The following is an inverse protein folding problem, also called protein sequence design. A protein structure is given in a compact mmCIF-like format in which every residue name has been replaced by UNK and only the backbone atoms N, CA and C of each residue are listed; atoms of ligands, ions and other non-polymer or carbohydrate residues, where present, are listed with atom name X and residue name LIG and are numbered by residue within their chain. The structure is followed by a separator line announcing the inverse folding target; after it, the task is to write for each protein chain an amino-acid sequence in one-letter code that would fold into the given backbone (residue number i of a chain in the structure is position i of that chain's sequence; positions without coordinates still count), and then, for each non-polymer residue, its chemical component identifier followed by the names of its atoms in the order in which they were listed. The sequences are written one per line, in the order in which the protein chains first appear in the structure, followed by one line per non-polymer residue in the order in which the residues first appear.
data_IF_360618407256
#
_entry.id   IF_360618407256
#
_cell.length_a   1.000
_cell.length_b   1.000
_cell.length_c   1.000
_cell.angle_alpha   90.00
_cell.angle_beta   90.00
_cell.angle_gamma   90.00
#
_symmetry.space_group_name_H-M   'P 1'
#
loop_
_entity.id
_entity.type
_entity.pdbx_description
1 polymer ?
#
# COMPACT_ATOMS: atom_id res chain seq x y z
N UNK A 1 -32.12 7.54 93.68
CA UNK A 1 -33.34 6.56 93.18
C UNK A 1 -33.00 6.27 92.04
N UNK A 2 -31.80 4.73 91.70
CA UNK A 2 -32.10 3.66 90.48
C UNK A 2 -32.07 4.07 89.10
N UNK A 3 -31.21 3.92 88.04
CA UNK A 3 -30.62 2.58 87.96
C UNK A 3 -29.67 2.64 86.71
N UNK A 4 -28.50 1.96 86.45
CA UNK A 4 -28.02 1.22 85.80
C UNK A 4 -27.04 1.68 84.36
N UNK A 5 -25.99 1.17 84.72
CA UNK A 5 -24.62 1.42 83.17
C UNK A 5 -25.10 0.88 81.95
N UNK A 6 -24.83 1.68 80.62
CA UNK A 6 -24.26 0.84 79.53
C UNK A 6 -23.34 -0.09 79.33
N UNK A 7 -23.65 -1.15 79.37
CA UNK A 7 -22.43 -1.71 78.27
C UNK A 7 -22.96 -2.64 76.73
N UNK A 8 -21.53 -2.53 76.58
CA UNK A 8 -21.47 -2.58 74.73
C UNK A 8 -21.61 -3.82 74.73
N UNK A 9 -21.74 -3.75 73.15
CA UNK A 9 -21.24 -5.17 72.06
C UNK A 9 -20.72 -5.96 72.38
N UNK A 10 -20.85 -7.61 72.39
CA UNK A 10 -19.70 -8.17 71.47
C UNK A 10 -20.49 -9.16 70.82
N UNK A 11 -20.24 -9.46 69.99
CA UNK A 11 -20.99 -10.36 68.86
C UNK A 11 -19.33 -10.98 68.22
N UNK A 12 -19.43 -12.34 68.63
CA UNK A 12 -17.81 -12.53 67.77
C UNK A 12 -18.60 -13.57 66.39
N UNK A 13 -18.17 -13.11 65.20
CA UNK A 13 -17.62 -13.96 63.85
C UNK A 13 -16.73 -14.73 63.73
N UNK A 14 -16.84 -16.21 63.51
CA UNK A 14 -15.79 -16.79 63.32
C UNK A 14 -15.76 -16.61 62.12
N UNK A 15 -14.62 -16.45 61.26
CA UNK A 15 -14.37 -16.62 60.35
C UNK A 15 -13.54 -18.04 59.31
N UNK A 16 -14.15 -19.37 59.09
CA UNK A 16 -12.91 -20.08 58.50
C UNK A 16 -12.17 -19.65 57.14
N UNK A 17 -11.01 -19.82 57.62
CA UNK A 17 -10.04 -19.50 56.51
C UNK A 17 -9.49 -20.66 55.80
N UNK A 18 -10.22 -21.03 54.41
CA UNK A 18 -9.29 -21.82 53.72
C UNK A 18 -8.69 -20.99 52.56
N UNK A 19 -7.37 -21.82 52.38
CA UNK A 19 -6.30 -21.03 52.03
C UNK A 19 -6.44 -22.05 50.46
N UNK A 20 -6.48 -21.80 49.39
CA UNK A 20 -6.12 -22.15 48.16
C UNK A 20 -5.20 -21.62 47.27
N UNK A 21 -4.24 -22.47 47.43
CA UNK A 21 -2.66 -21.90 46.45
C UNK A 21 -3.37 -21.69 45.20
N UNK A 22 -3.23 -21.13 44.58
CA UNK A 22 -3.16 -21.26 43.02
C UNK A 22 -1.64 -21.00 42.19
N UNK A 23 -1.28 -22.38 41.91
CA UNK A 23 -0.22 -22.55 41.14
C UNK A 23 0.15 -22.13 40.16
N UNK A 24 0.48 -20.35 39.91
CA UNK A 24 0.32 -19.75 38.82
C UNK A 24 1.70 -20.56 38.01
N UNK A 25 1.31 -21.14 37.00
CA UNK A 25 2.42 -21.44 36.01
C UNK A 25 2.93 -20.08 34.95
N UNK A 26 3.99 -19.91 34.03
CA UNK A 26 4.22 -18.84 33.61
C UNK A 26 3.58 -18.65 32.55
N UNK A 27 3.62 -17.39 32.47
CA UNK A 27 2.11 -16.50 31.39
C UNK A 27 2.86 -17.14 30.73
N UNK A 28 1.55 -18.08 29.69
CA UNK A 28 1.36 -18.09 28.57
C UNK A 28 1.90 -16.97 27.88
N UNK A 29 2.81 -17.22 26.82
CA UNK A 29 3.01 -15.88 25.67
C UNK A 29 1.26 -15.72 24.85
N UNK A 30 0.75 -14.54 24.87
CA UNK A 30 0.22 -14.36 24.23
C UNK A 30 0.26 -14.78 22.96
N UNK A 31 -0.53 -15.06 21.83
CA UNK A 31 -0.43 -15.71 20.74
C UNK A 31 -0.01 -14.32 20.16
N UNK A 32 1.22 -14.17 19.25
CA UNK A 32 1.01 -12.61 18.79
C UNK A 32 0.05 -12.69 17.33
N UNK A 33 0.62 -10.89 17.69
CA UNK A 33 -0.70 -11.01 16.27
C UNK A 33 -0.79 -11.47 14.84
N UNK A 34 -1.91 -11.43 14.61
CA UNK A 34 -1.62 -11.93 12.64
C UNK A 34 -0.28 -10.81 11.99
N UNK A 35 -0.74 -10.08 12.48
CA UNK A 35 1.04 -8.61 11.93
C UNK A 35 2.12 -8.56 12.47
N UNK A 36 2.18 -9.41 13.62
CA UNK A 36 3.48 -9.56 14.39
C UNK A 36 4.40 -10.35 13.75
N UNK A 37 5.41 -10.16 12.80
CA UNK A 37 6.13 -11.34 12.27
C UNK A 37 7.03 -11.97 12.86
N UNK A 38 7.56 -13.37 13.02
CA UNK A 38 7.84 -14.03 13.45
C UNK A 38 9.55 -13.49 13.45
N UNK A 39 10.68 -13.57 14.16
CA UNK A 39 11.58 -13.06 14.49
C UNK A 39 12.57 -14.05 15.49
N UNK A 40 13.82 -14.69 14.46
CA UNK A 40 14.21 -13.76 12.74
C UNK A 40 12.58 -14.57 11.56
N UNK A 41 12.26 -14.08 10.44
CA UNK A 41 12.00 -14.24 9.50
C UNK A 41 12.08 -15.96 9.19
N UNK A 42 11.43 -16.72 8.72
CA UNK A 42 11.63 -18.20 7.99
C UNK A 42 12.51 -17.79 6.90
N UNK A 43 13.44 -18.77 6.78
CA UNK A 43 14.04 -18.99 5.62
C UNK A 43 13.33 -19.15 4.50
N UNK A 44 13.68 -18.78 3.29
CA UNK A 44 12.72 -18.82 2.06
C UNK A 44 13.00 -18.13 1.22
N UNK A 45 12.54 -17.91 -0.33
CA UNK A 45 12.48 -16.79 -1.35
C UNK A 45 11.15 -16.10 -1.21
N UNK A 46 11.32 -15.01 -2.10
CA UNK A 46 10.42 -13.79 -2.07
C UNK A 46 9.38 -14.50 -2.63
N UNK A 47 8.04 -14.11 -1.92
CA UNK A 47 6.88 -14.31 -2.14
C UNK A 47 6.20 -15.65 -1.45
N UNK A 48 7.06 -16.32 -0.53
CA UNK A 48 6.86 -17.45 0.13
C UNK A 48 5.87 -17.25 1.19
N UNK A 49 4.78 -17.88 1.25
CA UNK A 49 4.07 -16.90 2.52
C UNK A 49 4.34 -17.74 3.80
N UNK A 50 4.41 -16.91 4.49
CA UNK A 50 4.75 -17.14 6.20
C UNK A 50 3.75 -17.45 6.78
N UNK A 51 2.47 -17.18 6.84
CA UNK A 51 1.40 -17.34 7.21
C UNK A 51 -0.03 -16.69 6.49
N UNK A 52 -1.10 -17.22 6.89
CA UNK A 52 -2.41 -16.91 6.28
C UNK A 52 -3.79 -17.37 7.15
N UNK A 53 -4.76 -16.49 7.08
CA UNK A 53 -5.63 -17.21 7.89
C UNK A 53 -7.43 -16.38 7.01
N UNK A 54 -8.27 -16.85 7.23
CA UNK A 54 -9.74 -16.62 6.09
C UNK A 54 -9.82 -15.30 6.78
N UNK A 55 -10.19 -14.54 5.83
CA UNK A 55 -10.98 -13.14 5.88
C UNK A 55 -12.34 -12.81 5.44
N UNK A 56 -12.37 -11.52 5.22
CA UNK A 56 -13.49 -11.26 4.83
C UNK A 56 -13.30 -9.85 4.10
N UNK A 57 -14.22 -9.58 2.58
CA UNK A 57 -13.82 -8.64 2.30
C UNK A 57 -15.41 -7.53 1.77
N UNK A 58 -15.53 -7.06 2.66
CA UNK A 58 -16.59 -5.77 2.45
C UNK A 58 -16.52 -4.78 1.52
N UNK A 59 -17.68 -4.68 0.78
CA UNK A 59 -17.41 -3.50 -0.33
C UNK A 59 -18.27 -1.81 0.43
N UNK A 60 -19.14 -2.14 1.66
CA UNK A 60 -19.42 -1.23 2.32
C UNK A 60 -18.89 -1.36 3.98
N UNK A 61 -19.06 0.17 5.05
CA UNK A 61 -18.30 -0.32 6.28
C UNK A 61 -19.93 -0.14 6.82
N UNK A 62 -20.56 -0.43 6.41
CA UNK A 62 -22.23 -1.13 7.40
C UNK A 62 -22.37 -2.53 7.20
N UNK A 63 -21.23 -3.56 6.55
CA UNK A 63 -21.59 -4.68 6.62
C UNK A 63 -22.65 -5.31 5.65
N UNK A 64 -23.05 -4.77 4.77
CA UNK A 64 -24.25 -5.31 3.87
C UNK A 64 -23.84 -6.18 2.41
N UNK A 65 -23.02 -5.37 2.05
CA UNK A 65 -22.32 -6.06 0.63
C UNK A 65 -21.49 -6.83 1.06
N UNK A 66 -20.93 -8.05 1.54
CA UNK A 66 -19.70 -8.75 1.48
C UNK A 66 -19.54 -9.49 0.03
N UNK A 67 -18.19 -9.59 -0.58
CA UNK A 67 -18.14 -10.30 -1.76
C UNK A 67 -17.69 -11.63 -1.80
N UNK A 68 -18.54 -11.52 -3.32
CA UNK A 68 -18.48 -13.22 -3.21
C UNK A 68 -17.61 -13.93 -3.88
N UNK A 69 -16.41 -13.94 -2.58
CA UNK A 69 -15.34 -14.30 -2.45
C UNK A 69 -14.71 -14.87 -1.71
N UNK A 70 -13.68 -16.37 -2.00
CA UNK A 70 -12.81 -16.65 -1.09
C UNK A 70 -11.54 -15.97 -0.48
N UNK A 71 -11.63 -15.05 0.92
CA UNK A 71 -10.70 -14.21 1.20
C UNK A 71 -9.82 -14.91 2.34
N UNK A 72 -8.02 -14.81 1.73
CA UNK A 72 -7.42 -15.27 2.70
C UNK A 72 -6.19 -13.62 3.03
N UNK A 73 -6.07 -13.23 4.26
CA UNK A 73 -5.40 -12.51 4.77
C UNK A 73 -3.98 -13.42 4.68
N UNK A 74 -2.70 -12.68 4.23
CA UNK A 74 -1.88 -13.33 4.16
C UNK A 74 -0.47 -12.22 5.01
N UNK A 75 0.51 -12.95 5.26
CA UNK A 75 1.63 -12.42 5.50
C UNK A 75 2.71 -13.24 4.57
N UNK A 76 3.22 -12.83 3.96
CA UNK A 76 4.67 -13.21 2.92
C UNK A 76 6.17 -12.57 3.04
N UNK A 77 6.79 -13.22 2.55
CA UNK A 77 8.10 -12.60 2.63
C UNK A 77 8.89 -11.65 1.50
N UNK A 78 9.30 -10.54 1.53
CA UNK A 78 9.18 -9.87 0.39
C UNK A 78 10.74 -9.23 0.74
N UNK A 79 11.43 -8.32 0.01
CA UNK A 79 12.53 -7.60 0.11
C UNK A 79 12.54 -5.89 -0.07
N UNK A 80 13.07 -5.62 1.18
CA UNK A 80 12.71 -3.68 1.15
C UNK A 80 14.05 -3.17 0.10
N UNK A 81 14.03 -1.79 -0.09
CA UNK A 81 14.62 -1.24 -1.14
C UNK A 81 16.30 -1.35 -1.22
N UNK A 82 16.84 -1.82 -0.31
CA UNK A 82 18.25 -2.35 -0.31
C UNK A 82 18.51 -3.89 0.15
N UNK A 83 17.79 -4.34 -0.53
CA UNK A 83 17.86 -6.39 -0.57
C UNK A 83 17.61 -6.68 0.57
N UNK A 84 16.98 -6.14 1.98
CA UNK A 84 17.00 -7.01 3.10
C UNK A 84 15.76 -7.76 2.97
N UNK A 85 15.65 -9.51 4.05
CA UNK A 85 14.30 -9.86 4.02
C UNK A 85 13.21 -9.27 4.75
N UNK A 86 12.58 -8.99 4.72
CA UNK A 86 10.90 -8.41 6.14
C UNK A 86 9.75 -9.04 5.11
N UNK A 87 8.85 -9.14 6.18
CA UNK A 87 7.42 -9.18 6.15
C UNK A 87 6.62 -8.73 6.04
N UNK A 88 5.53 -8.35 4.78
CA UNK A 88 4.88 -7.61 4.27
C UNK A 88 2.82 -8.70 4.06
N UNK A 89 2.18 -7.77 4.65
CA UNK A 89 0.85 -8.47 4.42
C UNK A 89 -0.12 -8.37 3.57
N UNK A 90 -1.03 -8.84 2.98
CA UNK A 90 -2.06 -8.49 2.16
C UNK A 90 -3.43 -9.35 2.32
N UNK A 91 -4.05 -9.36 1.09
CA UNK A 91 -5.33 -10.12 0.85
C UNK A 91 -5.28 -11.00 -0.15
N UNK A 92 -5.90 -12.21 -0.38
CA UNK A 92 -5.76 -12.81 -1.67
C UNK A 92 -7.60 -13.16 -1.73
N UNK A 93 -8.42 -12.64 -3.15
CA UNK A 93 -9.33 -12.34 -3.10
C UNK A 93 -9.74 -13.48 -4.16
N UNK A 94 -10.09 -14.37 -4.19
CA UNK A 94 -10.39 -15.52 -5.11
C UNK A 94 -11.91 -15.56 -5.36
N UNK A 95 -12.35 -15.35 -6.44
CA UNK A 95 -13.69 -15.48 -7.20
C UNK A 95 -14.53 -17.04 -6.67
N UNK A 96 -15.45 -17.01 -6.38
CA UNK A 96 -16.02 -18.22 -6.28
C UNK A 96 -16.97 -18.61 -7.15
N UNK A 97 -17.49 -17.84 -8.42
CA UNK A 97 -17.35 -17.58 -9.65
C UNK A 97 -16.90 -18.94 -10.19
N UNK A 98 -17.19 -19.96 -11.25
CA UNK A 98 -15.95 -20.69 -12.25
C UNK A 98 -15.44 -19.65 -13.45
N UNK A 99 -14.16 -20.08 -13.67
CA UNK A 99 -13.74 -19.11 -14.60
C UNK A 99 -13.91 -19.47 -15.76
N UNK A 100 -14.76 -18.58 -16.64
CA UNK A 100 -15.20 -18.92 -18.21
C UNK A 100 -13.96 -18.66 -19.24
N UNK A 101 -13.02 -17.64 -19.09
CA UNK A 101 -12.00 -17.25 -20.21
C UNK A 101 -11.42 -18.92 -20.29
N UNK A 102 -10.32 -17.87 -21.51
CA UNK A 102 -9.54 -18.85 -22.23
C UNK A 102 -8.38 -19.05 -21.19
N UNK A 103 -8.20 -20.87 -21.27
CA UNK A 103 -6.58 -21.01 -20.26
C UNK A 103 -7.01 -20.92 -18.69
N UNK A 104 -5.89 -20.66 -17.85
CA UNK A 104 -6.67 -20.94 -16.26
C UNK A 104 -6.61 -19.39 -15.76
N UNK A 105 -7.46 -19.39 -14.75
CA UNK A 105 -7.81 -17.95 -13.90
C UNK A 105 -6.44 -16.93 -13.98
N UNK A 106 -6.54 -15.53 -14.20
CA UNK A 106 -5.16 -14.80 -14.40
C UNK A 106 -5.32 -14.33 -12.51
N UNK A 107 -4.54 -13.70 -12.61
CA UNK A 107 -4.25 -13.06 -11.42
C UNK A 107 -3.73 -11.51 -11.70
N UNK A 108 -4.54 -10.47 -10.99
CA UNK A 108 -4.03 -8.90 -10.97
C UNK A 108 -3.31 -8.59 -9.59
N UNK A 109 -3.03 -8.10 -9.29
CA UNK A 109 -2.33 -7.85 -8.14
C UNK A 109 -2.38 -6.06 -8.47
N UNK A 110 -3.41 -5.87 -7.35
CA UNK A 110 -3.69 -4.40 -7.42
C UNK A 110 -2.91 -3.65 -6.37
N UNK A 111 -2.26 -2.60 -6.84
CA UNK A 111 -1.58 -1.74 -6.29
C UNK A 111 -2.43 -0.84 -5.67
N UNK A 112 -2.45 -0.75 -4.08
CA UNK A 112 -3.68 0.43 -3.46
C UNK A 112 -3.15 1.50 -3.83
N UNK A 113 -3.80 2.98 -3.82
CA UNK A 113 -2.73 4.17 -3.79
C UNK A 113 -2.96 4.70 -1.95
N UNK A 114 -2.63 6.08 -1.57
CA UNK A 114 -2.34 6.05 -0.84
C UNK A 114 -3.39 5.98 0.27
N UNK A 115 -2.94 4.81 1.49
CA UNK A 115 -3.33 4.80 2.34
C UNK A 115 -2.91 5.46 4.07
N UNK A 116 -2.30 5.75 3.93
CA UNK A 116 -1.11 6.32 5.61
C UNK A 116 -0.18 5.88 6.08
N UNK A 117 0.11 6.23 6.98
CA UNK A 117 1.46 5.06 7.45
C UNK A 117 1.04 4.48 8.63
N UNK A 118 -0.06 4.71 9.52
CA UNK A 118 -0.39 4.29 10.81
C UNK A 118 -0.96 2.72 10.19
N UNK A 119 -0.52 1.66 11.41
CA UNK A 119 -0.72 0.48 11.21
C UNK A 119 -2.39 0.26 10.80
N UNK A 120 -3.16 1.09 11.46
CA UNK A 120 -4.29 0.67 11.03
C UNK A 120 -5.26 1.60 10.21
N UNK A 121 -4.26 2.18 8.78
CA UNK A 121 -4.40 1.93 7.34
C UNK A 121 -4.06 0.70 6.82
N UNK A 122 -3.97 -0.47 6.81
CA UNK A 122 -3.96 -1.17 6.09
C UNK A 122 -4.89 -1.88 5.30
N UNK A 123 -4.85 -1.92 4.05
CA UNK A 123 -5.88 -2.56 3.31
C UNK A 123 -6.19 -3.73 3.57
N UNK A 124 -5.24 -4.87 4.22
CA UNK A 124 -5.84 -6.06 4.32
C UNK A 124 -6.53 -5.49 5.83
N UNK A 125 -6.86 -4.83 6.66
CA UNK A 125 -7.92 -4.06 7.95
C UNK A 125 -8.96 -4.18 6.72
N UNK A 126 -8.83 -2.63 6.23
CA UNK A 126 -9.59 -1.87 6.09
C UNK A 126 -10.72 -2.46 4.98
N UNK A 127 -10.46 -3.64 3.89
CA UNK A 127 -11.28 -5.08 3.43
C UNK A 127 -12.12 -5.55 4.33
N UNK A 128 -11.41 -6.11 5.18
CA UNK A 128 -11.78 -6.77 6.30
C UNK A 128 -13.30 -5.95 7.02
N UNK A 129 -13.02 -4.68 7.21
CA UNK A 129 -13.97 -3.62 7.40
C UNK A 129 -15.20 -2.83 6.62
N UNK A 130 -14.80 -3.24 5.20
CA UNK A 130 -15.61 -2.31 4.43
C UNK A 130 -15.16 -0.39 3.95
N UNK A 131 -13.85 -0.30 4.44
CA UNK A 131 -13.67 1.18 4.87
C UNK A 131 -12.66 1.32 3.56
N UNK A 132 -11.99 0.39 3.12
CA UNK A 132 -10.87 0.15 1.54
C UNK A 132 -11.60 1.18 0.28
N UNK A 133 -11.18 2.17 0.68
CA UNK A 133 -12.30 2.80 -0.72
C UNK A 133 -12.01 3.03 -1.96
N UNK A 134 -11.07 1.84 -2.35
CA UNK A 134 -10.81 1.03 -3.86
C UNK A 134 -10.95 -0.15 -4.04
N UNK A 135 -12.23 -0.39 -3.18
CA UNK A 135 -12.80 -1.59 -2.77
C UNK A 135 -13.85 -1.49 -4.02
N UNK A 136 -14.78 -0.65 -4.33
CA UNK A 136 -15.52 -1.04 -5.68
C UNK A 136 -14.54 -1.05 -7.07
N UNK A 137 -13.31 -0.91 -7.22
CA UNK A 137 -12.16 -1.62 -8.18
C UNK A 137 -11.86 -2.82 -8.01
N UNK A 138 -11.61 -3.08 -6.81
CA UNK A 138 -11.26 -4.85 -6.34
C UNK A 138 -12.42 -5.71 -6.47
N UNK A 139 -13.55 -5.15 -6.06
CA UNK A 139 -14.88 -5.73 -6.55
C UNK A 139 -14.88 -5.88 -8.20
N UNK A 140 -15.24 -4.83 -8.92
CA UNK A 140 -15.22 -4.72 -10.34
C UNK A 140 -14.10 -6.10 -11.05
N UNK A 141 -12.38 -6.27 -10.11
CA UNK A 141 -11.75 -7.16 -10.94
C UNK A 141 -11.98 -8.62 -10.35
N UNK A 142 -12.87 -8.58 -9.36
CA UNK A 142 -13.85 -9.78 -9.09
C UNK A 142 -14.70 -10.36 -9.41
N UNK A 143 -15.62 -9.59 -10.00
CA UNK A 143 -17.05 -9.51 -10.99
C UNK A 143 -16.36 -9.96 -12.19
N UNK A 144 -15.33 -10.06 -12.46
CA UNK A 144 -14.45 -10.58 -14.04
C UNK A 144 -13.75 -11.53 -14.04
N UNK A 145 -14.42 -12.43 -12.84
CA UNK A 145 -13.62 -13.72 -12.44
C UNK A 145 -12.23 -13.70 -12.04
N UNK A 146 -11.57 -12.63 -12.41
CA UNK A 146 -10.21 -12.42 -11.55
C UNK A 146 -9.57 -13.18 -10.27
N UNK A 147 -8.09 -13.66 -10.03
CA UNK A 147 -7.92 -13.84 -8.92
C UNK A 147 -7.61 -12.44 -8.34
N UNK A 148 -7.74 -11.83 -7.58
CA UNK A 148 -7.09 -10.47 -7.19
C UNK A 148 -6.33 -10.55 -5.96
N UNK A 149 -5.13 -9.86 -5.93
CA UNK A 149 -3.78 -9.99 -4.29
C UNK A 149 -3.72 -8.58 -4.14
N UNK A 150 -4.12 -7.85 -2.94
CA UNK A 150 -4.17 -6.99 -2.53
C UNK A 150 -2.80 -6.85 -1.83
N UNK A 151 -1.94 -5.96 -2.04
CA UNK A 151 -0.79 -5.86 -0.69
C UNK A 151 -1.03 -4.69 -0.25
N UNK A 152 -0.68 -5.02 1.19
CA UNK A 152 -0.31 -3.60 2.05
C UNK A 152 0.70 -3.05 1.88
N UNK A 153 2.20 -3.39 1.56
CA UNK A 153 2.84 -2.57 1.31
C UNK A 153 3.61 -2.71 2.10
N UNK A 154 4.97 -2.91 2.64
CA UNK A 154 6.41 -2.54 3.61
C UNK A 154 5.72 -1.51 4.53
N UNK A 155 5.88 -1.99 5.83
CA UNK A 155 5.27 -1.01 7.14
C UNK A 155 4.44 -0.63 7.52
N UNK A 156 3.36 -1.15 6.32
CA UNK A 156 1.70 -0.91 6.48
C UNK A 156 1.30 -2.35 7.14
N UNK A 157 0.49 -2.29 8.91
CA UNK A 157 -0.07 -2.78 9.66
C UNK A 157 1.42 -3.67 9.85
N UNK A 158 2.28 -3.67 9.73
CA UNK A 158 3.44 -4.11 10.34
C UNK A 158 4.90 -3.83 11.12
N UNK A 159 5.72 -3.95 11.80
CA UNK A 159 6.47 -2.99 12.50
C UNK A 159 7.54 -2.46 11.39
N UNK A 160 7.39 -0.93 11.77
CA UNK A 160 7.98 -0.61 11.13
C UNK A 160 7.64 0.90 10.60
N UNK A 161 7.94 1.62 9.81
CA UNK A 161 7.35 3.50 9.42
C UNK A 161 6.83 2.56 7.36
N UNK A 162 5.74 2.82 7.12
CA UNK A 162 5.51 2.81 5.69
C UNK A 162 6.51 3.28 4.98
N UNK A 163 6.92 2.99 4.23
CA UNK A 163 8.24 2.95 3.12
C UNK A 163 7.11 3.47 1.46
N UNK A 164 5.95 4.61 1.91
CA UNK A 164 5.50 5.58 0.92
C UNK A 164 6.34 6.06 0.06
N UNK A 165 5.48 5.95 -1.30
CA UNK A 165 6.56 5.88 -2.98
C UNK A 165 7.97 6.19 -2.91
N UNK A 166 8.28 4.91 -1.90
CA UNK A 166 9.73 4.17 -2.33
C UNK A 166 9.53 2.89 -3.51
N UNK A 167 10.33 3.27 -4.71
CA UNK A 167 9.99 2.78 -6.15
C UNK A 167 10.45 0.92 -5.70
N UNK A 168 11.44 0.87 -5.11
CA UNK A 168 12.08 -0.84 -4.97
C UNK A 168 10.97 -1.33 -4.34
N UNK A 169 10.75 -0.62 -2.91
CA UNK A 169 9.94 -1.36 -1.99
C UNK A 169 8.70 -1.94 -2.60
N UNK A 170 7.75 -1.01 -2.92
CA UNK A 170 6.21 -1.06 -3.40
C UNK A 170 6.77 -2.14 -4.68
N UNK A 171 7.52 -1.60 -5.45
CA UNK A 171 7.56 -2.74 -6.77
C UNK A 171 7.92 -4.20 -5.99
N UNK A 172 8.75 -4.38 -5.57
CA UNK A 172 8.89 -5.55 -4.70
C UNK A 172 7.76 -6.40 -4.27
N UNK A 173 6.45 -5.75 -3.10
CA UNK A 173 5.78 -5.63 -2.57
C UNK A 173 4.92 -6.58 -3.25
N UNK A 174 3.90 -5.55 -4.55
CA UNK A 174 3.70 -6.00 -5.86
C UNK A 174 3.45 -7.73 -6.84
N UNK A 175 5.55 -7.82 -6.79
CA UNK A 175 5.76 -8.62 -7.66
C UNK A 175 5.65 -10.02 -6.74
N UNK A 176 5.95 -9.75 -5.22
CA UNK A 176 5.59 -10.80 -4.46
C UNK A 176 4.49 -11.04 -3.91
N UNK A 177 3.80 -10.37 -3.60
CA UNK A 177 2.28 -10.54 -3.68
C UNK A 177 1.57 -11.65 -4.44
N UNK A 178 1.86 -11.31 -5.62
CA UNK A 178 1.46 -12.30 -6.79
C UNK A 178 2.07 -13.55 -6.52
N UNK A 179 3.48 -13.86 -6.09
CA UNK A 179 4.19 -15.09 -5.96
C UNK A 179 2.98 -15.90 -4.91
N UNK A 180 3.06 -15.12 -3.68
CA UNK A 180 2.33 -15.25 -2.40
C UNK A 180 1.12 -15.69 -3.01
N UNK A 181 0.27 -14.93 -3.61
CA UNK A 181 -0.67 -15.48 -4.55
C UNK A 181 -1.09 -16.40 -4.79
N UNK A 182 -0.09 -16.93 -5.85
CA UNK A 182 0.32 -18.44 -6.20
C UNK A 182 0.56 -19.51 -5.39
N UNK A 183 1.29 -19.38 -4.81
CA UNK A 183 1.66 -20.26 -3.30
C UNK A 183 0.73 -20.70 -2.48
N UNK A 184 -0.06 -20.00 -2.22
CA UNK A 184 -1.34 -20.02 -1.14
C UNK A 184 -2.54 -21.02 -1.86
N UNK A 185 -2.63 -22.21 -0.98
CA UNK A 185 -2.95 -23.26 -1.72
C UNK A 185 -4.36 -23.11 -1.63
N UNK A 186 -5.00 -22.03 -0.55
CA UNK A 186 -6.27 -22.12 -0.36
C UNK A 186 -6.90 -20.83 -1.55
N UNK A 187 -5.83 -20.25 -2.39
CA UNK A 187 -6.60 -19.54 -3.30
C UNK A 187 -6.77 -20.49 -4.49
N UNK A 188 -6.17 -21.48 -4.69
CA UNK A 188 -6.45 -22.02 -6.04
C UNK A 188 -6.13 -21.82 -7.31
N UNK A 189 -5.05 -20.38 -7.06
CA UNK A 189 -4.25 -19.82 -8.09
C UNK A 189 -3.54 -20.79 -8.72
N UNK A 190 -2.82 -20.65 -10.04
CA UNK A 190 -2.22 -21.44 -10.66
C UNK A 190 -1.01 -20.75 -10.78
N UNK A 191 0.42 -21.29 -10.41
CA UNK A 191 1.81 -20.89 -9.95
C UNK A 191 2.41 -20.22 -11.45
N UNK A 192 1.61 -20.61 -12.91
CA UNK A 192 2.47 -20.26 -13.78
C UNK A 192 1.10 -19.30 -14.76
N UNK A 193 -0.15 -18.78 -13.82
CA UNK A 193 -0.81 -18.31 -14.37
C UNK A 193 -0.14 -17.00 -15.22
N UNK A 194 -1.65 -15.96 -15.98
CA UNK A 194 -1.26 -14.82 -16.66
C UNK A 194 -1.17 -14.19 -15.88
N UNK A 195 -0.82 -12.94 -15.43
CA UNK A 195 -0.57 -11.87 -14.48
C UNK A 195 -0.85 -10.68 -14.98
N UNK A 196 -1.09 -9.91 -14.03
CA UNK A 196 -1.48 -8.65 -14.59
C UNK A 196 -1.23 -7.93 -13.08
N UNK A 197 -0.47 -5.93 -13.23
CA UNK A 197 -0.49 -4.90 -12.22
C UNK A 197 -1.55 -3.89 -12.38
N UNK A 198 -2.31 -3.67 -11.61
CA UNK A 198 -3.09 -2.37 -11.81
C UNK A 198 -2.86 -1.61 -10.07
N UNK A 199 -2.93 0.12 -10.45
CA UNK A 199 -3.00 0.90 -9.79
C UNK A 199 -3.14 2.26 -10.06
N UNK A 200 -3.70 3.34 -9.28
CA UNK A 200 -3.99 4.52 -9.47
C UNK A 200 -2.76 5.43 -8.05
N UNK A 201 -2.68 6.67 -8.56
CA UNK A 201 -1.46 7.20 -7.45
C UNK A 201 -0.29 6.62 -6.95
N UNK A 202 -0.41 6.63 -5.98
CA UNK A 202 0.70 5.81 -4.72
C UNK A 202 0.43 4.39 -5.84
N UNK A 203 0.20 3.67 -5.69
CA UNK A 203 -0.36 2.62 -6.48
C UNK A 203 -0.45 2.87 -8.06
N UNK A 204 0.15 3.40 -8.93
CA UNK A 204 0.31 3.67 -9.96
C UNK A 204 1.92 3.75 -9.92
N UNK A 205 2.42 4.18 -9.31
CA UNK A 205 4.00 4.35 -8.78
C UNK A 205 4.09 3.00 -8.79
N UNK A 206 3.71 2.34 -7.58
CA UNK A 206 4.13 0.98 -7.76
C UNK A 206 3.30 -0.05 -8.92
N UNK A 207 2.70 0.27 -9.41
CA UNK A 207 2.55 -0.59 -10.73
C UNK A 207 3.75 -0.44 -11.38
N UNK A 208 3.70 0.79 -11.74
CA UNK A 208 4.53 1.39 -13.10
C UNK A 208 6.32 0.43 -12.49
N UNK A 209 6.21 0.82 -11.19
CA UNK A 209 7.81 0.48 -10.41
C UNK A 209 7.85 -1.20 -10.89
N UNK A 210 6.97 -2.15 -10.27
CA UNK A 210 6.73 -3.34 -10.38
C UNK A 210 6.73 -4.00 -11.79
N UNK A 211 6.30 -2.85 -12.73
CA UNK A 211 6.66 -2.99 -14.22
C UNK A 211 7.65 -3.28 -14.95
N UNK A 212 8.62 -2.10 -14.40
CA UNK A 212 9.81 -2.06 -14.56
C UNK A 212 10.77 -2.81 -14.12
N UNK A 213 10.57 -3.51 -13.01
CA UNK A 213 11.39 -4.73 -12.05
C UNK A 213 11.30 -5.97 -12.30
N UNK A 214 10.12 -6.12 -12.72
CA UNK A 214 9.68 -7.46 -12.99
C UNK A 214 10.45 -8.32 -13.97
N UNK A 215 11.11 -7.74 -14.77
CA UNK A 215 12.52 -8.29 -15.87
C UNK A 215 13.35 -9.22 -15.01
N UNK A 216 14.09 -8.15 -14.07
CA UNK A 216 14.85 -8.44 -13.39
C UNK A 216 14.82 -9.21 -11.85
N UNK A 217 13.70 -8.78 -11.32
CA UNK A 217 13.20 -8.81 -10.23
C UNK A 217 12.25 -10.58 -9.82
N UNK A 218 11.50 -10.71 -10.99
CA UNK A 218 10.42 -11.65 -10.83
C UNK A 218 10.33 -12.42 -12.04
N UNK A 219 11.49 -12.30 -12.94
CA UNK A 219 11.16 -12.70 -14.89
C UNK A 219 10.30 -13.95 -14.85
N UNK A 220 10.02 -14.99 -14.00
CA UNK A 220 9.13 -16.05 -13.52
C UNK A 220 7.72 -15.63 -13.39
N UNK A 221 7.57 -14.23 -13.45
CA UNK A 221 6.22 -14.33 -13.96
C UNK A 221 5.78 -14.12 -15.42
N UNK A 222 4.20 -14.47 -15.90
CA UNK A 222 3.68 -14.27 -17.15
C UNK A 222 2.67 -12.95 -17.22
N UNK A 223 3.58 -11.87 -16.69
CA UNK A 223 3.17 -10.54 -16.91
C UNK A 223 2.24 -10.26 -18.44
N UNK A 224 1.40 -9.92 -18.18
CA UNK A 224 0.37 -9.40 -19.79
C UNK A 224 0.41 -7.90 -19.96
N UNK A 225 0.22 -7.17 -19.14
CA UNK A 225 0.18 -6.11 -18.76
C UNK A 225 0.33 -4.96 -17.26
N UNK A 226 0.51 -4.13 -17.63
CA UNK A 226 0.29 -3.47 -16.52
C UNK A 226 -0.71 -1.76 -16.58
N UNK A 227 -1.63 -1.63 -15.96
CA UNK A 227 -2.17 -0.45 -16.13
C UNK A 227 -1.92 0.37 -14.35
N UNK A 228 -1.18 1.81 -15.16
CA UNK A 228 -0.64 2.45 -13.93
C UNK A 228 -1.30 4.25 -14.09
N UNK A 229 -2.23 4.71 -13.59
CA UNK A 229 -2.94 5.45 -13.32
C UNK A 229 -2.22 6.45 -12.37
N UNK A 230 -2.41 7.95 -12.65
CA UNK A 230 -1.65 9.20 -12.75
C UNK A 230 -0.48 8.66 -11.26
N UNK A 231 0.92 8.44 -12.16
CA UNK A 231 1.72 8.15 -12.27
C UNK A 231 3.09 9.20 -10.89
N UNK A 232 2.72 9.00 -9.66
CA UNK A 232 4.12 9.92 -9.36
C UNK A 232 5.71 9.61 -9.44
N UNK A 233 5.96 9.70 -10.68
CA UNK A 233 7.29 9.30 -11.30
C UNK A 233 8.44 10.06 -11.07
N UNK A 234 7.97 11.61 -10.99
CA UNK A 234 9.13 12.18 -10.38
C UNK A 234 8.35 13.14 -9.15
N UNK A 235 9.36 12.56 -7.86
CA UNK A 235 8.63 12.70 -6.55
C UNK A 235 9.12 14.53 -6.23
N UNK A 236 9.99 14.89 -6.93
CA UNK A 236 10.45 16.32 -7.26
C UNK A 236 9.54 17.08 -7.70
N UNK A 237 8.54 16.58 -8.87
CA UNK A 237 7.62 17.52 -9.31
C UNK A 237 6.12 17.56 -8.28
N UNK A 238 6.13 16.02 -7.46
CA UNK A 238 5.00 16.40 -7.25
C UNK A 238 5.28 17.27 -5.87
N UNK A 239 6.46 17.02 -4.93
CA UNK A 239 6.48 17.27 -3.77
C UNK A 239 6.39 19.22 -4.23
N UNK A 240 6.83 19.69 -4.85
CA UNK A 240 6.31 21.04 -5.45
C UNK A 240 5.01 21.09 -5.63
N UNK A 241 4.14 20.46 -6.22
CA UNK A 241 3.06 20.38 -6.10
C UNK A 241 2.13 20.98 -5.07
N UNK A 242 2.55 19.50 -4.13
CA UNK A 242 2.55 19.59 -2.80
C UNK A 242 2.35 20.68 -2.15
N UNK A 243 3.20 21.45 -1.78
CA UNK A 243 3.94 22.40 -1.27
C UNK A 243 2.89 23.49 -0.77
N UNK A 244 1.87 23.63 0.60
CA UNK A 244 0.92 24.44 0.80
C UNK A 244 -0.10 23.92 -0.02
N UNK A 245 -0.19 22.79 -0.72
CA UNK A 245 -1.56 21.89 -0.92
C UNK A 245 -2.67 21.18 0.19
N UNK A 246 -3.61 21.08 -0.45
CA UNK A 246 -4.69 20.89 1.14
C UNK A 246 -4.13 19.35 1.22
N UNK A 247 -3.49 18.94 -0.05
CA UNK A 247 -2.53 17.23 0.15
C UNK A 247 -1.22 17.25 0.86
N UNK A 248 -0.42 18.43 1.69
CA UNK A 248 0.39 18.32 2.25
C UNK A 248 0.80 17.55 2.76
N UNK A 249 -0.20 16.58 3.47
CA UNK A 249 -0.10 15.58 4.29
C UNK A 249 1.06 14.33 3.44
N UNK A 250 0.50 13.94 2.49
CA UNK A 250 1.31 13.03 1.52
C UNK A 250 3.36 13.44 1.42
N UNK A 251 3.48 14.97 1.34
CA UNK A 251 4.65 15.33 1.48
C UNK A 251 5.30 14.79 3.21
N UNK A 252 4.46 14.98 4.12
CA UNK A 252 4.42 14.35 5.21
C UNK A 252 4.72 12.43 5.48
N UNK A 253 4.40 12.03 4.62
CA UNK A 253 4.36 10.48 4.59
C UNK A 253 5.86 10.34 3.99
N UNK A 254 6.23 10.90 2.87
CA UNK A 254 6.84 10.69 2.00
C UNK A 254 8.65 11.58 2.63
N UNK A 255 8.16 12.14 4.00
CA UNK A 255 9.59 12.66 4.56
C UNK A 255 9.95 11.11 5.59
N UNK A 256 8.53 10.57 5.95
CA UNK A 256 8.80 9.39 7.30
C UNK A 256 9.64 8.36 6.28
N UNK A 257 8.90 7.88 5.28
CA UNK A 257 9.36 6.96 4.10
C UNK A 257 10.53 7.16 4.21
N UNK A 258 11.34 8.25 3.65
CA UNK A 258 12.82 8.81 3.12
C UNK A 258 13.98 8.59 4.46
N UNK A 259 12.99 8.95 5.57
CA UNK A 259 14.06 8.93 6.91
C UNK A 259 13.98 7.19 7.11
N UNK A 260 13.01 6.64 7.27
CA UNK A 260 12.85 5.17 7.72
C UNK A 260 14.28 4.35 6.41
N UNK A 261 13.52 4.30 5.25
CA UNK A 261 14.48 4.12 4.05
C UNK A 261 16.02 4.13 3.95
N UNK A 262 16.30 5.27 4.78
CA UNK A 262 17.74 6.25 4.42
C UNK A 262 17.82 7.10 5.96
N UNK A 263 17.94 6.36 6.70
CA UNK A 263 18.29 6.98 7.83
C UNK A 263 19.40 8.25 7.87
N UNK A 264 20.30 7.99 6.99
CA UNK A 264 21.47 9.35 7.07
C UNK A 264 20.86 10.48 6.74
N UNK A 265 19.83 10.27 6.16
CA UNK A 265 19.14 12.13 6.14
C UNK A 265 18.81 12.31 7.01
N UNK A 266 18.69 11.48 8.24
CA UNK A 266 18.16 12.20 9.18
C UNK A 266 17.35 13.55 9.39
N UNK A 267 15.77 13.31 8.53
CA UNK A 267 15.01 14.41 8.22
C UNK A 267 15.24 15.17 9.53
N UNK A 268 14.23 14.68 10.92
CA UNK A 268 14.23 15.57 12.15
C UNK A 268 15.30 16.26 12.37
N UNK A 269 16.58 16.34 11.90
CA UNK A 269 18.04 17.48 12.32
C UNK A 269 17.09 18.72 11.76
N UNK A 270 16.40 18.60 10.23
CA UNK A 270 16.13 19.41 9.66
C UNK A 270 15.31 20.37 10.28
N UNK A 271 14.03 19.52 10.81
CA UNK A 271 12.60 20.08 11.26
C UNK A 271 12.76 20.75 12.18
N UNK A 272 12.22 21.84 12.65
CA UNK A 272 11.93 22.71 13.90
C UNK A 272 11.08 22.17 14.51
N UNK A 273 10.20 22.44 16.23
CA UNK A 273 9.93 21.75 16.86
C UNK A 273 8.39 21.52 16.50
N UNK A 274 7.43 22.25 15.57
CA UNK A 274 6.23 22.27 14.70
C UNK A 274 6.83 20.62 13.51
N UNK A 275 7.90 20.73 12.99
CA UNK A 275 8.08 19.81 11.97
C UNK A 275 8.18 18.52 12.68
N UNK A 276 8.46 18.80 13.45
CA UNK A 276 9.28 17.82 14.14
C UNK A 276 7.50 17.00 14.73
N UNK A 277 7.15 17.59 15.18
CA UNK A 277 5.40 17.54 15.53
C UNK A 277 4.53 16.34 14.52
N UNK A 278 4.72 17.54 13.57
CA UNK A 278 4.01 16.77 12.46
C UNK A 278 4.75 15.74 11.82
N UNK A 279 6.06 15.78 11.96
CA UNK A 279 6.43 14.11 11.63
C UNK A 279 5.85 12.76 12.17
N UNK A 280 6.26 13.01 13.31
CA UNK A 280 5.31 12.15 14.68
C UNK A 280 3.57 11.95 14.30
N UNK A 281 2.81 12.87 13.90
CA UNK A 281 1.55 12.45 13.90
C UNK A 281 1.42 11.90 12.80
N UNK A 282 1.97 12.35 11.42
CA UNK A 282 1.78 11.65 10.33
C UNK A 282 2.10 10.06 10.58
N UNK A 283 3.15 9.86 10.96
CA UNK A 283 3.77 8.31 11.04
C UNK A 283 2.20 7.64 11.75
N UNK A 284 1.19 7.82 12.18
CA UNK A 284 0.10 7.28 12.86
C UNK A 284 -1.43 7.94 12.01
N UNK A 285 -0.85 8.53 11.19
CA UNK A 285 -2.24 8.98 10.17
C UNK A 285 -2.74 7.99 9.43
N UNK A 286 -3.67 7.70 8.97
CA UNK A 286 -4.52 7.67 7.65
C UNK A 286 -5.18 8.71 6.56
N UNK A 287 -4.66 8.39 5.15
CA UNK A 287 -5.15 9.42 4.33
C UNK A 287 -6.06 11.07 4.70
N UNK A 288 -6.86 10.61 5.15
CA UNK A 288 -8.58 10.84 5.53
C UNK A 288 -7.97 11.94 6.60
N UNK A 289 -6.89 11.54 7.79
CA UNK A 289 -7.14 12.58 8.77
C UNK A 289 -5.54 13.23 8.22
N UNK A 290 -4.52 12.88 7.73
CA UNK A 290 -3.19 13.66 7.14
C UNK A 290 -4.19 15.02 6.50
N UNK A 291 -5.20 14.30 5.59
CA UNK A 291 -5.50 15.92 4.77
C UNK A 291 -6.36 16.53 5.91
N UNK A 292 -6.73 16.29 6.62
CA UNK A 292 -7.89 16.90 7.65
C UNK A 292 -6.52 17.74 8.74
N UNK A 293 -5.74 17.31 8.85
CA UNK A 293 -5.34 17.59 10.18
C UNK A 293 -3.92 18.62 9.24
N UNK A 294 -3.60 18.64 8.34
CA UNK A 294 -2.23 19.36 7.66
C UNK A 294 -2.00 20.34 6.18
N UNK A 295 -3.67 20.45 6.05
CA UNK A 295 -3.90 20.93 4.82
C UNK A 295 -3.72 22.46 4.87
N UNK A 296 -3.04 22.91 3.90
CA UNK A 296 -2.54 24.12 3.41
C UNK A 296 -1.39 24.47 4.21
N UNK A 297 -0.46 23.72 4.83
CA UNK A 297 0.60 23.79 5.87
C UNK A 297 1.90 24.06 4.85
N UNK A 298 2.20 25.08 4.91
CA UNK A 298 3.18 25.61 4.22
C UNK A 298 4.63 24.83 5.02
N UNK A 299 5.42 23.89 4.01
CA UNK A 299 6.94 23.57 4.07
C UNK A 299 7.53 24.17 5.06
N UNK A 300 8.06 25.51 4.69
CA UNK A 300 8.74 26.23 4.96
C UNK A 300 8.57 27.01 7.04
N UNK A 301 7.35 26.93 7.09
CA UNK A 301 6.93 26.62 8.69
C UNK A 301 7.68 25.46 9.37
N UNK A 302 8.35 24.46 8.48
CA UNK A 302 8.38 23.00 9.20
C UNK A 302 9.94 22.93 9.52
N UNK A 303 10.74 23.64 9.02
CA UNK A 303 12.34 23.41 8.79
C UNK A 303 12.39 24.33 10.08
N UNK A 304 14.39 24.41 10.11
CA UNK A 304 14.47 25.10 11.22
C UNK A 304 15.09 26.38 10.62
N UNK A 305 15.32 26.39 9.21
CA UNK A 305 15.99 27.81 8.54
C UNK A 305 15.30 28.21 7.76
N UNK A 306 13.48 27.83 8.09
CA UNK A 306 12.36 28.47 7.24
C UNK A 306 12.71 28.22 5.69
N UNK A 307 13.10 27.42 5.07
CA UNK A 307 13.34 27.16 4.04
C UNK A 307 11.97 26.09 3.96
N UNK A 308 11.52 25.86 2.40
CA UNK A 308 10.58 25.03 2.11
C UNK A 308 11.10 23.81 2.15
N UNK A 309 10.87 22.57 1.82
CA UNK A 309 11.44 21.11 1.85
C UNK A 309 11.84 21.04 0.35
N UNK A 310 10.90 21.64 -0.54
CA UNK A 310 11.49 21.37 -2.32
C UNK A 310 12.57 22.31 -2.38
N UNK A 311 13.37 23.39 -1.09
CA UNK A 311 14.75 24.15 -1.18
C UNK A 311 15.91 22.82 -1.16
N UNK A 312 15.44 21.77 -0.45
CA UNK A 312 16.18 20.85 -0.31
C UNK A 312 16.53 19.46 -1.22
N UNK A 313 15.35 19.52 -2.37
CA UNK A 313 15.93 18.15 -3.30
C UNK A 313 16.90 18.40 -4.54
N UNK A 314 17.36 19.85 -4.57
CA UNK A 314 18.53 19.51 -4.93
C UNK A 314 19.85 19.64 -4.20
N UNK A 315 19.74 19.58 -3.28
CA UNK A 315 21.16 19.24 -2.15
C UNK A 315 21.35 17.59 -1.86
N UNK A 316 22.26 17.48 -1.99
CA UNK A 316 22.85 16.30 -1.18
C UNK A 316 22.95 16.46 0.32
N UNK A 317 22.16 15.53 1.27
CA UNK A 317 22.40 14.08 0.38
C UNK A 317 21.07 13.67 -0.07
N UNK A 318 19.98 14.85 -0.43
CA UNK A 318 18.35 13.88 -0.18
C UNK A 318 18.25 14.22 -1.86
N UNK A 319 18.95 14.95 -2.86
CA UNK A 319 19.06 14.77 -4.29
C UNK A 319 19.54 13.56 -4.74
N UNK A 320 20.25 12.76 -4.09
CA UNK A 320 20.39 11.40 -4.67
C UNK A 320 19.37 10.44 -4.47
N UNK A 321 18.80 10.86 -3.26
CA UNK A 321 17.76 9.25 -2.45
C UNK A 321 16.88 9.62 -3.21
N UNK A 322 16.52 11.36 -4.04
CA UNK A 322 14.51 11.40 -4.44
C UNK A 322 15.23 10.96 -6.30
N UNK A 323 16.16 11.23 -6.79
CA UNK A 323 16.47 10.58 -7.42
C UNK A 323 16.39 9.20 -7.81
N UNK A 324 16.85 8.50 -7.31
CA UNK A 324 16.49 6.83 -7.13
C UNK A 324 15.17 5.99 -6.90
N UNK A 325 14.58 7.02 -6.73
CA UNK A 325 13.22 7.01 -6.32
C UNK A 325 12.34 6.99 -8.01
N UNK A 326 13.04 7.65 -9.15
CA UNK A 326 12.58 8.02 -10.19
C UNK A 326 11.96 6.96 -11.15
N UNK A 327 10.55 6.62 -11.77
CA UNK A 327 10.33 5.95 -12.50
C UNK A 327 10.38 6.08 -14.08
N UNK A 328 10.72 5.31 -14.77
CA UNK A 328 11.05 5.63 -16.13
C UNK A 328 12.97 4.98 -16.39
N UNK A 329 13.51 5.16 -15.69
CA UNK A 329 14.81 4.62 -16.04
C UNK A 329 14.82 3.22 -16.56
N UNK A 330 14.47 2.16 -15.80
CA UNK A 330 14.12 0.99 -16.66
C UNK A 330 13.34 0.89 -17.53
N UNK A 331 13.11 -0.32 -18.07
CA UNK A 331 12.16 -0.59 -19.48
C UNK A 331 11.14 -1.73 -18.43
N UNK A 332 9.60 -1.64 -18.63
CA UNK A 332 8.73 -2.58 -18.79
C UNK A 332 8.92 -3.68 -19.99
N UNK A 333 8.72 -4.64 -19.73
CA UNK A 333 8.78 -5.83 -20.70
C UNK A 333 7.11 -5.98 -21.13
N UNK A 334 6.51 -6.04 -20.23
CA UNK A 334 5.43 -5.61 -20.51
C UNK A 334 4.69 -4.46 -21.30
N UNK A 335 3.29 -4.55 -22.27
CA UNK A 335 2.77 -3.36 -22.62
C UNK A 335 2.23 -2.64 -20.87
N UNK A 336 2.13 -1.34 -21.26
CA UNK A 336 1.80 -0.29 -20.13
C UNK A 336 0.76 0.52 -20.78
N UNK A 337 -0.67 0.70 -19.69
CA UNK A 337 -1.48 1.52 -20.01
C UNK A 337 -1.25 2.74 -19.35
N UNK A 338 -1.12 3.69 -19.06
CA UNK A 338 -0.75 5.05 -18.36
C UNK A 338 -2.19 5.97 -18.64
N UNK A 339 -3.14 6.35 -17.66
CA UNK A 339 -4.00 7.01 -17.71
C UNK A 339 -3.88 7.97 -16.77
N UNK A 340 -4.00 9.49 -17.28
CA UNK A 340 -4.08 10.65 -16.25
C UNK A 340 -4.46 12.08 -16.93
N UNK A 341 -5.40 12.60 -15.69
CA UNK A 341 -6.04 13.71 -16.15
C UNK A 341 -5.27 15.02 -16.04
N UNK A 342 -5.38 15.80 -17.30
CA UNK A 342 -4.74 16.85 -17.76
C UNK A 342 -5.31 17.99 -16.70
N UNK A 343 -6.33 17.82 -15.49
CA UNK A 343 -6.56 18.45 -14.76
C UNK A 343 -6.52 18.15 -13.43
N UNK A 344 -5.52 17.12 -12.87
CA UNK A 344 -4.93 16.55 -11.91
C UNK A 344 -4.85 17.71 -11.42
N UNK A 345 -4.81 17.85 -9.93
CA UNK A 345 -4.53 18.65 -8.87
C UNK A 345 -3.29 17.97 -7.77
N UNK A 346 -3.11 17.09 -7.87
CA UNK A 346 -2.35 16.47 -6.75
C UNK A 346 -0.88 15.67 -7.43
N UNK A 347 -1.23 15.24 -9.05
CA UNK A 347 0.30 14.68 -9.40
C UNK A 347 0.04 15.12 -11.00
N UNK A 348 1.35 16.11 -11.13
CA UNK A 348 1.42 16.27 -12.00
C UNK A 348 1.22 15.89 -13.45
N UNK A 349 0.42 16.09 -14.15
CA UNK A 349 -0.07 15.50 -15.84
C UNK A 349 1.21 15.54 -16.33
N UNK A 350 2.25 16.57 -16.42
CA UNK A 350 3.50 16.44 -17.19
C UNK A 350 4.92 15.42 -16.94
N UNK A 351 4.30 14.81 -15.98
CA UNK A 351 5.65 13.91 -15.77
C UNK A 351 5.28 12.74 -15.95
N UNK A 352 3.61 11.80 -16.00
CA UNK A 352 3.30 11.19 -17.05
C UNK A 352 3.58 10.50 -18.13
N UNK A 353 3.62 12.09 -19.02
CA UNK A 353 3.90 12.14 -20.71
C UNK A 353 5.26 11.93 -21.01
N UNK A 354 5.78 12.33 -19.44
CA UNK A 354 7.63 12.20 -19.86
C UNK A 354 7.94 11.04 -19.89
N UNK A 355 6.86 10.00 -18.68
CA UNK A 355 7.67 8.62 -18.35
C UNK A 355 7.06 7.78 -19.71
N UNK A 356 5.70 8.01 -20.31
CA UNK A 356 5.30 7.39 -21.41
C UNK A 356 5.98 7.65 -22.47
N UNK A 357 6.94 8.49 -22.60
CA UNK A 357 7.29 8.99 -24.06
C UNK A 357 8.78 8.21 -23.31
N UNK A 358 9.35 8.65 -22.45
CA UNK A 358 10.75 7.49 -22.17
C UNK A 358 10.64 5.68 -22.44
N UNK A 359 9.06 5.28 -22.39
CA UNK A 359 9.06 4.32 -22.51
C UNK A 359 9.10 3.72 -24.08
N UNK A 360 8.31 4.37 -24.25
CA UNK A 360 8.45 4.37 -26.00
C UNK A 360 9.79 4.24 -26.39
N UNK A 361 10.63 5.32 -26.06
CA UNK A 361 11.77 5.50 -26.47
C UNK A 361 12.26 4.13 -26.34
N UNK A 362 12.16 3.36 -25.42
CA UNK A 362 12.64 2.31 -24.94
C UNK A 362 12.38 1.15 -25.64
N UNK A 363 11.23 1.51 -26.91
CA UNK A 363 10.37 0.81 -27.68
C UNK A 363 9.38 -0.35 -26.72
N UNK A 364 9.13 0.19 -25.59
CA UNK A 364 7.61 -0.40 -24.85
C UNK A 364 6.58 0.12 -25.30
N UNK A 365 5.46 -0.77 -25.57
CA UNK A 365 4.18 -0.47 -26.20
C UNK A 365 3.33 0.13 -25.17
N UNK A 366 3.62 1.63 -25.23
CA UNK A 366 2.66 2.21 -24.04
C UNK A 366 1.41 2.70 -24.96
N UNK A 367 0.46 2.59 -24.28
CA UNK A 367 -1.37 3.44 -24.56
C UNK A 367 -1.21 4.54 -23.04
N UNK A 368 -1.23 5.84 -23.71
CA UNK A 368 -1.20 6.99 -22.89
C UNK A 368 -2.48 7.63 -23.42
N UNK A 369 -3.54 7.68 -22.02
CA UNK A 369 -4.59 7.93 -22.01
C UNK A 369 -5.18 9.19 -20.99
N UNK A 370 -4.98 10.21 -22.31
CA UNK A 370 -5.35 11.89 -21.49
C UNK A 370 -7.15 12.01 -21.41
N UNK A 371 -7.44 12.25 -20.14
CA UNK A 371 -8.80 12.60 -19.02
C UNK A 371 -8.96 14.07 -19.36
N UNK A 372 -9.89 14.67 -19.01
CA UNK A 372 -10.14 16.00 -19.24
C UNK A 372 -11.08 15.98 -17.76
N UNK A 373 -11.18 14.83 -16.50
CA UNK A 373 -12.03 15.06 -15.52
C UNK A 373 -11.33 15.34 -14.43
N UNK A 374 -11.95 16.52 -13.82
CA UNK A 374 -11.53 17.58 -12.54
C UNK A 374 -10.97 16.46 -11.49
N UNK A 375 -10.21 16.89 -10.95
CA UNK A 375 -9.44 16.57 -9.59
C UNK A 375 -8.60 15.25 -10.13
N UNK A 376 -7.78 15.03 -8.87
CA UNK A 376 -7.12 13.39 -8.95
C UNK A 376 -7.95 12.42 -8.62
N UNK A 377 -9.21 12.42 -7.78
CA UNK A 377 -9.84 11.45 -7.52
C UNK A 377 -10.52 10.85 -8.52
N UNK A 378 -11.84 11.88 -9.01
CA UNK A 378 -12.63 11.65 -9.98
C UNK A 378 -11.52 11.14 -11.23
N UNK A 379 -10.77 11.60 -11.51
CA UNK A 379 -10.10 10.76 -12.50
C UNK A 379 -9.96 9.00 -12.65
N UNK A 380 -9.82 9.15 -11.03
CA UNK A 380 -9.22 7.88 -10.80
C UNK A 380 -10.74 6.91 -10.95
N UNK A 381 -11.89 7.31 -10.57
CA UNK A 381 -13.08 6.84 -11.14
C UNK A 381 -13.83 6.16 -12.56
N UNK A 382 -13.57 7.73 -13.17
CA UNK A 382 -13.42 7.58 -14.80
C UNK A 382 -12.12 6.44 -15.23
N UNK A 383 -10.87 6.06 -14.59
CA UNK A 383 -9.99 5.65 -15.30
C UNK A 383 -10.82 3.80 -14.85
N UNK A 384 -11.47 4.01 -14.39
CA UNK A 384 -11.82 2.14 -13.79
C UNK A 384 -12.00 1.33 -14.88
N UNK A 385 -13.44 1.78 -16.25
CA UNK A 385 -13.83 1.07 -17.18
C UNK A 385 -12.90 0.83 -18.03
N UNK A 386 -12.42 1.68 -18.67
CA UNK A 386 -10.90 1.81 -19.29
C UNK A 386 -9.89 0.66 -18.91
N UNK A 387 -9.44 0.91 -17.93
CA UNK A 387 -8.48 -0.33 -17.11
C UNK A 387 -8.84 -1.65 -16.83
N UNK A 388 -9.94 -1.91 -16.77
CA UNK A 388 -11.01 -3.17 -16.95
C UNK A 388 -10.98 -3.14 -18.37
N UNK A 389 -11.38 -2.78 -19.36
CA UNK A 389 -11.42 -3.36 -20.86
C UNK A 389 -9.95 -3.65 -21.63
N UNK A 390 -8.88 -2.45 -21.06
CA UNK A 390 -7.43 -2.92 -21.36
C UNK A 390 -6.92 -4.33 -20.42
N UNK A 391 -7.11 -4.70 -19.50
CA UNK A 391 -6.62 -5.72 -18.58
C UNK A 391 -7.31 -6.94 -19.50
N UNK A 392 -8.67 -7.04 -19.76
CA UNK A 392 -9.00 -7.65 -20.17
C UNK A 392 -8.58 -8.16 -21.83
N UNK A 393 -8.68 -7.09 -22.48
CA UNK A 393 -7.77 -7.28 -23.56
C UNK A 393 -6.74 -8.23 -23.60
N UNK A 394 -5.59 -7.72 -22.06
CA UNK A 394 -3.74 -8.53 -21.88
C UNK A 394 -4.38 -10.06 -21.89
N UNK A 395 -5.53 -10.24 -20.99
CA UNK A 395 -5.46 -11.73 -20.82
C UNK A 395 -6.26 -12.35 -21.98
N UNK A 396 -7.15 -11.95 -22.92
CA UNK A 396 -7.39 -12.37 -24.13
C UNK A 396 -6.39 -12.42 -25.20
N UNK A 397 -5.42 -12.39 -25.37
CA UNK A 397 -4.45 -12.33 -25.78
C UNK A 397 -4.48 -11.30 -26.84
N UNK A 398 -4.67 -10.42 -26.93
CA UNK A 398 -5.25 -9.10 -27.85
C UNK A 398 -3.76 -8.54 -27.88
N UNK A 399 -3.48 -8.05 -29.33
CA UNK A 399 -2.40 -7.02 -29.64
C UNK A 399 -2.56 -5.79 -28.62
N UNK A 400 -1.37 -5.55 -27.83
CA UNK A 400 -1.36 -4.12 -27.22
C UNK A 400 -1.39 -3.22 -28.41
N UNK A 401 -2.49 -2.20 -27.75
CA UNK A 401 -2.54 -1.00 -29.12
C UNK A 401 -1.25 -0.07 -28.04
N UNK A 402 -0.57 0.93 -29.03
CA UNK A 402 0.51 1.97 -28.66
C UNK A 402 0.62 2.84 -29.46
N UNK A 403 -0.18 4.31 -28.74
CA UNK A 403 0.01 5.64 -29.39
C UNK A 403 1.36 6.19 -29.37
N UNK A 404 2.33 5.76 -28.68
CA UNK A 404 4.01 6.41 -29.06
C UNK A 404 3.90 6.99 -29.90
N UNK A 405 4.44 8.61 -30.15
CA UNK A 405 4.28 9.20 -30.70
C UNK A 405 3.49 10.25 -31.15
N UNK A 406 2.34 10.05 -30.74
CA UNK A 406 0.77 10.93 -30.14
C UNK A 406 0.37 11.73 -29.45
N UNK A 407 0.90 11.48 -28.15
CA UNK A 407 0.64 12.43 -26.97
C UNK A 407 2.03 13.01 -26.51
#
# INVERSE_FOLDING_TARGET
MRIFPRRALSAAVATISVLVLATLGPPQASAASFYDPPSPLPAGSNGDVIRHEASTFYIDPVKLLEADAGVQRIMYRSTDTHGSPIAVTGTVLTPRSTWHGAGVRPIVSYAVGTQGEGDDCAPSKALATGFEYEGPFIAGLLARGYGVVVTDYEGLGTPGDHTYINRASEGHAVLDAIRAAQRLQEAGLPDDGPVAIAGYSQGGGASAAAAELQPSYAPELKLKGAYAGAVPADLGEVAKNLDGHYAVGFLGFALVSMNYAYPELNIPALLNARGKQLFEQVRTECTVEAIAAHAFTQSSTLTNDGRSLVAYLGEEPYRSRVAEQKIGALKPAAPVLIVHSALDDVVPYAQDRTLGRTWCGKGVKVQFSTTLVPTHVLAAVRAYPEAFAWLEARFAGLPAFSNCGLF
#
